data_IF_947490684221
#
_entry.id   IF_947490684221
#
_cell.length_a   1.000
_cell.length_b   1.000
_cell.length_c   1.000
_cell.angle_alpha   90.00
_cell.angle_beta   90.00
_cell.angle_gamma   90.00
#
_symmetry.space_group_name_H-M   'P 1'
#
loop_
_entity.id
_entity.type
_entity.pdbx_description
1 polymer ?
#
# COMPACT_ATOMS: atom_id res chain seq x y z
N UNK A 1 38.39 9.36 -63.35
CA UNK A 1 37.93 9.90 -62.54
C UNK A 1 37.62 8.63 -61.60
N UNK A 2 38.52 8.65 -60.47
CA UNK A 2 38.41 7.28 -59.66
C UNK A 2 37.22 7.28 -58.82
N UNK A 3 36.04 6.39 -58.89
CA UNK A 3 35.17 6.63 -57.68
C UNK A 3 35.50 5.93 -56.08
N UNK A 4 35.81 6.83 -55.10
CA UNK A 4 36.15 6.32 -54.06
C UNK A 4 35.18 5.65 -53.26
N UNK A 5 34.37 4.37 -53.29
CA UNK A 5 33.65 4.06 -52.37
C UNK A 5 34.01 4.47 -50.93
N UNK A 6 33.25 5.59 -50.34
CA UNK A 6 32.93 5.57 -49.12
C UNK A 6 32.25 4.98 -48.22
N UNK A 7 32.92 3.56 -47.12
CA UNK A 7 31.79 3.05 -46.50
C UNK A 7 31.43 4.31 -45.10
N UNK A 8 30.37 4.23 -45.26
CA UNK A 8 29.70 4.87 -43.88
C UNK A 8 29.24 3.74 -42.97
N UNK A 9 29.90 3.69 -42.06
CA UNK A 9 30.36 2.52 -40.71
C UNK A 9 28.90 3.36 -39.81
N UNK A 10 27.49 3.14 -39.41
CA UNK A 10 27.11 4.08 -38.70
C UNK A 10 26.91 3.45 -37.53
N UNK A 11 27.94 3.78 -36.46
CA UNK A 11 27.85 3.42 -35.01
C UNK A 11 26.58 3.84 -34.62
N UNK A 12 25.59 2.73 -34.54
CA UNK A 12 24.60 3.00 -33.74
C UNK A 12 24.90 2.71 -32.10
N UNK A 13 25.23 3.42 -31.89
CA UNK A 13 25.96 3.92 -29.87
C UNK A 13 24.37 3.60 -29.35
N UNK A 14 24.03 2.12 -29.72
CA UNK A 14 23.09 1.31 -28.17
C UNK A 14 23.78 1.91 -27.22
N UNK A 15 23.94 2.93 -26.52
CA UNK A 15 24.15 2.79 -24.46
C UNK A 15 22.81 1.86 -24.16
N UNK A 16 23.50 0.86 -23.97
CA UNK A 16 23.32 -0.31 -23.27
C UNK A 16 23.72 0.50 -21.61
N UNK A 17 22.36 1.23 -21.40
CA UNK A 17 22.57 1.67 -19.55
C UNK A 17 22.20 0.37 -19.20
N UNK A 18 23.37 -0.55 -18.46
CA UNK A 18 23.42 -1.47 -18.15
C UNK A 18 22.82 -0.57 -16.33
N UNK A 19 21.62 -0.46 -16.33
CA UNK A 19 21.00 -0.78 -15.24
C UNK A 19 21.39 -1.80 -14.14
N UNK A 20 21.90 -1.13 -12.81
CA UNK A 20 22.58 -2.11 -11.97
C UNK A 20 21.03 -2.31 -11.36
N UNK A 21 20.82 -3.23 -10.85
CA UNK A 21 19.54 -3.80 -10.50
C UNK A 21 19.95 -3.48 -8.71
N UNK A 22 19.09 -2.65 -8.21
CA UNK A 22 19.23 -1.97 -6.75
C UNK A 22 19.13 -3.24 -6.02
N UNK A 23 19.93 -2.96 -4.71
CA UNK A 23 20.30 -4.02 -3.47
C UNK A 23 19.74 -2.97 -2.52
N UNK A 24 18.52 -4.14 -2.16
CA UNK A 24 18.17 -2.89 -0.55
C UNK A 24 18.72 -3.87 0.36
N UNK A 25 19.17 -3.31 1.80
CA UNK A 25 19.32 -3.93 3.27
C UNK A 25 18.33 -3.86 3.55
N UNK A 26 17.81 -5.06 4.40
CA UNK A 26 16.63 -4.98 5.22
C UNK A 26 17.00 -5.27 6.64
N UNK A 27 16.36 -4.91 7.48
CA UNK A 27 17.43 -4.81 8.78
C UNK A 27 15.92 -5.03 9.67
N UNK A 28 15.68 -6.13 10.21
CA UNK A 28 14.06 -6.15 10.89
C UNK A 28 14.48 -6.78 12.57
N UNK A 29 13.98 -5.71 13.16
CA UNK A 29 14.13 -6.34 14.73
C UNK A 29 12.65 -6.67 15.36
N UNK A 30 12.42 -7.77 15.94
CA UNK A 30 11.75 -8.34 16.33
C UNK A 30 11.33 -8.19 17.84
N UNK A 31 10.20 -7.80 18.70
CA UNK A 31 10.27 -7.43 19.75
C UNK A 31 8.51 -7.97 20.19
N UNK A 32 8.54 -7.97 21.63
CA UNK A 32 7.08 -8.36 21.79
C UNK A 32 5.78 -6.89 22.08
N UNK A 33 4.63 -7.16 22.81
CA UNK A 33 3.84 -6.32 22.68
C UNK A 33 4.79 -5.20 23.91
N UNK A 34 5.51 -5.63 24.76
CA UNK A 34 6.29 -4.42 25.06
C UNK A 34 7.85 -3.60 24.94
N UNK A 35 8.11 -4.03 23.69
CA UNK A 35 8.78 -3.46 23.10
C UNK A 35 10.24 -4.29 23.44
N UNK A 36 10.35 -5.80 24.34
CA UNK A 36 11.80 -6.34 24.56
C UNK A 36 11.98 -7.22 23.22
N UNK A 37 13.03 -7.28 23.18
CA UNK A 37 14.18 -8.20 22.29
C UNK A 37 13.47 -9.57 22.44
N UNK A 38 13.25 -10.07 21.09
CA UNK A 38 13.18 -11.51 21.36
C UNK A 38 13.89 -12.67 20.23
N UNK A 39 14.96 -13.12 20.69
CA UNK A 39 16.23 -13.72 19.85
C UNK A 39 15.12 -15.28 19.81
N UNK A 40 15.63 -15.84 18.53
CA UNK A 40 15.67 -17.06 18.08
C UNK A 40 14.34 -17.36 17.21
N UNK A 41 14.10 -16.13 16.68
CA UNK A 41 12.44 -16.37 15.74
C UNK A 41 12.44 -16.21 14.49
N UNK A 42 12.20 -16.81 13.68
CA UNK A 42 12.28 -17.28 12.10
C UNK A 42 11.44 -15.86 11.50
N UNK A 43 12.26 -15.02 10.45
CA UNK A 43 11.27 -14.29 10.02
C UNK A 43 11.89 -14.96 8.64
N UNK A 44 10.35 -14.87 7.37
CA UNK A 44 10.59 -15.37 6.40
C UNK A 44 9.95 -13.90 5.17
N UNK A 45 10.87 -14.11 4.22
CA UNK A 45 10.94 -13.12 2.76
C UNK A 45 10.24 -13.60 1.89
N UNK A 46 8.47 -13.37 1.49
CA UNK A 46 8.21 -14.05 0.26
C UNK A 46 8.07 -13.09 -0.86
N UNK A 47 8.30 -13.29 -2.15
CA UNK A 47 7.60 -12.65 -3.39
C UNK A 47 7.38 -13.29 -4.04
N UNK A 48 5.97 -13.45 -4.57
CA UNK A 48 4.98 -13.80 -5.19
C UNK A 48 5.00 -14.13 -6.75
N UNK A 49 5.28 -12.91 -6.97
CA UNK A 49 5.39 -12.50 -8.02
C UNK A 49 6.93 -13.67 -8.81
N UNK A 50 7.98 -13.41 -8.62
CA UNK A 50 8.96 -14.38 -8.55
C UNK A 50 9.38 -15.80 -8.01
N UNK A 51 8.29 -16.25 -6.85
CA UNK A 51 7.88 -17.42 -6.54
C UNK A 51 9.33 -17.78 -5.60
N UNK A 52 10.17 -16.25 -4.95
CA UNK A 52 11.55 -16.51 -4.16
C UNK A 52 10.54 -16.53 -2.34
N UNK A 53 11.34 -16.87 -2.04
CA UNK A 53 11.54 -17.02 -0.32
C UNK A 53 12.84 -17.30 0.07
N UNK A 54 13.63 -15.91 1.29
CA UNK A 54 14.20 -15.96 1.92
C UNK A 54 13.81 -16.14 3.46
N UNK A 55 14.82 -16.72 4.38
CA UNK A 55 14.49 -17.07 6.00
C UNK A 55 15.83 -16.65 6.72
N UNK A 56 15.40 -15.95 7.34
CA UNK A 56 16.48 -15.90 8.77
C UNK A 56 15.99 -16.59 9.79
N UNK A 57 16.96 -15.91 10.63
CA UNK A 57 16.32 -16.42 12.72
C UNK A 57 16.87 -15.49 12.97
N UNK A 58 16.44 -14.65 14.02
CA UNK A 58 16.85 -13.15 15.11
C UNK A 58 17.99 -13.32 15.85
N UNK A 59 19.00 -12.30 16.36
CA UNK A 59 19.97 -12.79 17.04
C UNK A 59 19.58 -12.73 18.28
N UNK A 60 21.25 -12.61 19.27
CA UNK A 60 20.78 -11.95 20.75
C UNK A 60 19.93 -10.75 20.63
N UNK A 61 20.10 -10.17 20.19
CA UNK A 61 19.41 -8.68 19.98
C UNK A 61 17.97 -8.40 19.58
N UNK A 62 17.55 -9.70 18.89
CA UNK A 62 16.54 -9.72 18.03
C UNK A 62 16.46 -9.29 16.65
N UNK A 63 17.29 -9.51 15.94
CA UNK A 63 17.74 -8.31 15.11
C UNK A 63 17.82 -9.42 13.78
N UNK A 64 17.61 -9.46 12.33
CA UNK A 64 18.51 -10.41 11.25
C UNK A 64 18.39 -9.33 10.06
N UNK A 65 18.91 -9.68 8.86
CA UNK A 65 19.34 -8.55 8.04
C UNK A 65 19.22 -9.48 6.57
N UNK A 66 17.86 -9.33 5.82
CA UNK A 66 17.96 -9.63 4.55
C UNK A 66 19.16 -8.60 3.25
N UNK A 67 19.58 -9.00 2.30
CA UNK A 67 19.58 -8.18 1.26
C UNK A 67 18.92 -8.59 -0.16
N UNK A 68 17.78 -7.59 -0.77
CA UNK A 68 17.28 -8.07 -1.67
C UNK A 68 17.89 -7.42 -3.07
N UNK A 69 18.18 -8.27 -3.73
CA UNK A 69 18.62 -8.03 -5.28
C UNK A 69 17.70 -7.99 -6.46
N UNK A 70 16.23 -8.73 -5.90
CA UNK A 70 14.97 -8.94 -6.94
C UNK A 70 14.04 -8.95 -6.06
N UNK A 71 12.95 -8.77 -7.08
CA UNK A 71 11.47 -8.87 -6.42
C UNK A 71 11.46 -7.39 -6.25
N UNK A 72 9.92 -6.81 -6.40
CA UNK A 72 9.38 -5.47 -5.64
C UNK A 72 8.25 -5.81 -4.91
N UNK A 73 7.68 -6.21 -4.31
CA UNK A 73 6.94 -6.71 -3.14
C UNK A 73 7.35 -7.88 -2.43
N UNK A 74 8.00 -7.58 -1.18
CA UNK A 74 8.16 -8.86 -0.19
C UNK A 74 7.06 -9.00 1.05
N UNK A 75 6.25 -9.57 1.15
CA UNK A 75 5.54 -9.98 2.19
C UNK A 75 6.74 -10.43 3.57
N UNK A 76 6.72 -10.41 4.76
CA UNK A 76 7.09 -10.59 5.74
C UNK A 76 6.39 -11.11 6.88
N UNK A 77 6.69 -12.31 7.32
CA UNK A 77 6.05 -13.05 8.10
C UNK A 77 6.90 -13.29 8.99
N UNK A 78 6.33 -13.57 10.45
CA UNK A 78 7.42 -13.64 11.68
C UNK A 78 7.02 -14.89 12.13
N UNK A 79 7.92 -15.63 12.17
CA UNK A 79 7.48 -16.75 13.66
C UNK A 79 6.16 -17.19 13.42
N UNK A 80 6.16 -18.01 12.26
CA UNK A 80 4.79 -18.08 11.87
C UNK A 80 3.56 -17.82 11.43
N UNK A 81 3.60 -16.34 12.25
CA UNK A 81 2.31 -15.40 11.63
C UNK A 81 3.21 -14.93 10.34
N UNK A 82 1.64 -15.03 9.50
CA UNK A 82 1.76 -14.49 7.68
C UNK A 82 1.58 -13.01 7.66
N UNK A 83 2.38 -12.29 6.44
CA UNK A 83 1.99 -11.27 6.10
C UNK A 83 1.95 -9.81 7.14
N UNK A 84 3.05 -9.97 8.03
CA UNK A 84 2.98 -8.78 9.53
C UNK A 84 3.51 -7.43 8.89
N UNK A 85 3.81 -7.40 7.51
CA UNK A 85 4.04 -6.13 7.27
C UNK A 85 4.70 -6.10 5.78
N UNK A 86 5.00 -5.53 4.50
CA UNK A 86 5.24 -5.76 3.27
C UNK A 86 6.74 -4.62 2.96
N UNK A 87 7.14 -4.68 2.12
CA UNK A 87 8.19 -4.21 1.60
C UNK A 87 8.70 -3.82 0.25
N UNK A 88 8.16 -2.84 -0.05
CA UNK A 88 8.58 -2.29 -1.78
C UNK A 88 9.46 -2.02 -2.16
N UNK A 89 10.26 -2.70 -2.99
CA UNK A 89 11.50 -2.03 -3.97
C UNK A 89 11.35 -1.39 -5.03
N UNK A 90 12.05 -0.52 -5.71
CA UNK A 90 12.36 -0.03 -6.43
C UNK A 90 13.49 -0.84 -7.41
N UNK A 91 13.21 -0.88 -8.69
CA UNK A 91 14.25 -1.67 -10.07
C UNK A 91 15.20 -1.64 -9.80
N UNK A 92 15.80 0.07 -9.56
CA UNK A 92 16.56 0.70 -9.91
C UNK A 92 17.61 1.05 -8.58
N UNK A 93 16.91 1.31 -7.70
CA UNK A 93 17.69 1.43 -6.45
C UNK A 93 18.44 1.09 -5.63
N UNK A 94 19.73 1.28 -4.86
CA UNK A 94 19.89 0.75 -3.74
C UNK A 94 19.92 1.35 -2.08
N UNK A 95 18.99 0.94 -1.05
CA UNK A 95 19.03 1.56 -0.31
C UNK A 95 18.77 0.57 1.13
N UNK A 96 18.56 0.88 1.71
CA UNK A 96 18.34 0.53 3.29
C UNK A 96 17.14 0.99 3.90
N UNK A 97 17.15 -0.02 4.88
CA UNK A 97 15.12 -0.31 5.66
C UNK A 97 15.46 -1.18 6.99
N UNK A 98 14.87 -0.20 7.65
CA UNK A 98 14.71 -0.81 9.16
C UNK A 98 13.32 -1.07 9.54
N UNK A 99 13.06 -1.97 10.41
CA UNK A 99 11.62 -1.94 10.86
C UNK A 99 12.07 -2.84 12.31
N UNK A 100 10.84 -2.83 13.24
CA UNK A 100 10.70 -3.26 14.04
C UNK A 100 9.33 -4.04 14.17
N UNK A 101 9.29 -5.04 14.08
CA UNK A 101 8.01 -5.57 14.14
C UNK A 101 7.74 -6.06 15.47
N UNK A 102 6.07 -6.24 15.82
CA UNK A 102 5.79 -6.97 17.06
C UNK A 102 5.12 -8.47 17.00
N UNK A 103 6.13 -8.96 17.55
CA UNK A 103 5.93 -11.02 17.74
C UNK A 103 4.35 -10.95 18.90
N UNK A 104 3.48 -11.28 18.91
CA UNK A 104 2.85 -11.96 19.94
C UNK A 104 1.35 -12.36 19.41
N UNK A 105 1.56 -13.58 19.42
CA UNK A 105 1.18 -14.91 18.42
C UNK A 105 -0.35 -14.81 19.45
N UNK A 106 -0.86 -14.70 19.97
CA UNK A 106 -1.84 -14.58 21.09
C UNK A 106 -2.60 -13.23 20.62
N UNK A 107 -2.27 -12.20 21.24
CA UNK A 107 -2.84 -11.24 20.43
C UNK A 107 -3.18 -11.27 18.51
N UNK A 108 -2.16 -11.92 18.13
CA UNK A 108 -2.54 -11.64 16.86
C UNK A 108 -3.16 -12.65 16.17
N UNK A 109 -3.46 -13.73 16.97
CA UNK A 109 -4.66 -15.13 16.83
C UNK A 109 -6.13 -14.33 17.19
N UNK A 110 -6.29 -13.17 18.16
CA UNK A 110 -6.63 -12.52 18.61
C UNK A 110 -7.99 -11.41 17.67
N UNK A 111 -7.09 -10.60 16.85
CA UNK A 111 -6.93 -9.92 16.24
C UNK A 111 -7.38 -10.41 14.82
N UNK A 112 -7.22 -11.24 14.44
CA UNK A 112 -7.44 -11.69 12.88
C UNK A 112 -8.99 -12.53 13.34
N UNK A 113 -9.54 -12.46 14.24
CA UNK A 113 -10.78 -12.98 14.49
C UNK A 113 -11.86 -11.67 14.47
N UNK A 114 -11.46 -10.03 14.84
CA UNK A 114 -12.17 -9.03 15.41
C UNK A 114 -11.69 -8.14 14.17
N UNK A 115 -11.86 -8.36 12.67
CA UNK A 115 -11.30 -7.26 11.64
C UNK A 115 -12.36 -6.26 11.28
N UNK A 116 -13.58 -6.41 12.20
CA UNK A 116 -15.22 -5.42 11.98
C UNK A 116 -14.28 -3.98 12.70
N UNK A 117 -15.14 -2.99 11.82
CA UNK A 117 -14.93 -1.38 12.26
C UNK A 117 -16.12 -1.59 13.91
N UNK A 118 -15.90 -1.31 14.68
CA UNK A 118 -16.62 -0.80 15.67
C UNK A 118 -18.03 -0.17 15.27
N UNK A 119 -18.58 0.11 13.93
CA UNK A 119 -19.75 1.27 13.52
C UNK A 119 -20.83 0.65 13.94
N UNK A 120 -21.74 0.64 14.29
CA UNK A 120 -23.44 -0.03 14.87
C UNK A 120 -23.55 -0.39 15.96
N UNK A 121 -22.22 -0.82 16.69
CA UNK A 121 -21.93 -1.31 17.90
C UNK A 121 -22.94 -0.46 19.04
N UNK A 122 -24.09 -0.82 20.17
CA UNK A 122 -24.41 0.01 21.14
C UNK A 122 -23.25 0.05 22.54
N UNK A 123 -23.39 1.35 22.79
CA UNK A 123 -22.43 1.73 23.76
C UNK A 123 -23.66 1.67 25.06
N UNK A 124 -22.80 1.32 26.26
CA UNK A 124 -23.27 0.85 27.55
C UNK A 124 -22.48 1.88 28.42
N UNK A 125 -22.47 2.89 29.20
CA UNK A 125 -22.20 3.71 30.09
C UNK A 125 -22.12 2.76 31.19
N UNK A 126 -20.17 2.90 32.59
CA UNK A 126 -20.01 2.13 33.28
C UNK A 126 -19.16 3.21 33.73
N UNK A 127 -19.60 4.10 34.60
CA UNK A 127 -18.54 4.94 34.89
C UNK A 127 -18.43 5.20 36.46
N UNK A 128 -18.09 3.57 36.73
CA UNK A 128 -18.27 3.45 38.59
C UNK A 128 -16.78 4.03 39.19
N UNK A 129 -16.85 4.74 40.11
CA UNK A 129 -15.94 5.40 40.91
C UNK A 129 -15.11 4.41 41.80
N UNK A 130 -15.78 3.37 41.68
CA UNK A 130 -15.41 2.12 42.65
C UNK A 130 -15.73 0.86 42.25
N UNK A 131 -15.73 -0.42 41.89
CA UNK A 131 -16.33 -1.72 41.53
C UNK A 131 -17.18 -1.32 42.40
N UNK A 132 -18.55 -1.47 41.58
CA UNK A 132 -20.08 -2.14 42.19
C UNK A 132 -20.10 -3.51 42.97
N UNK A 133 -21.17 -3.44 43.78
CA UNK A 133 -21.71 -4.86 44.24
C UNK A 133 -22.18 -5.61 42.50
N UNK A 134 -21.38 -6.79 43.09
CA UNK A 134 -21.64 -7.33 42.01
C UNK A 134 -23.01 -7.90 42.08
N UNK A 135 -23.42 -8.13 40.49
CA UNK A 135 -24.78 -9.01 40.26
C UNK A 135 -24.12 -10.32 39.48
N UNK A 136 -25.63 -11.25 39.92
CA UNK A 136 -24.93 -13.04 39.13
C UNK A 136 -24.87 -12.76 37.57
N UNK A 137 -23.95 -14.16 37.04
CA UNK A 137 -24.23 -13.33 35.59
C UNK A 137 -23.15 -12.45 35.68
N UNK A 138 -22.28 -11.72 35.98
CA UNK A 138 -21.46 -10.35 35.70
C UNK A 138 -20.31 -11.41 36.57
N UNK A 139 -19.17 -10.35 36.15
CA UNK A 139 -17.64 -9.96 36.63
C UNK A 139 -17.20 -8.81 36.96
N UNK A 140 -16.39 -8.67 37.59
CA UNK A 140 -15.81 -7.15 38.10
C UNK A 140 -14.62 -7.25 37.37
N UNK A 141 -14.20 -5.95 36.26
CA UNK A 141 -12.99 -5.95 35.87
C UNK A 141 -12.42 -4.40 36.10
N UNK A 142 -11.00 -4.15 36.35
CA UNK A 142 -10.46 -3.11 36.67
C UNK A 142 -9.87 -3.03 35.59
N UNK A 143 -9.45 -1.94 34.43
CA UNK A 143 -8.37 -1.54 33.37
C UNK A 143 -7.31 -0.62 33.96
N UNK A 144 -6.61 -0.92 34.26
CA UNK A 144 -5.21 -0.22 34.53
C UNK A 144 -4.50 0.27 33.70
N UNK A 145 -5.29 1.90 32.97
CA UNK A 145 -4.33 2.77 32.05
C UNK A 145 -3.40 3.25 32.10
N UNK A 146 -1.69 2.65 31.36
CA UNK A 146 -0.46 3.59 31.85
C UNK A 146 0.21 3.55 30.48
N UNK A 147 1.02 4.96 30.92
CA UNK A 147 2.03 4.84 29.76
C UNK A 147 2.81 4.00 29.45
N UNK A 148 4.07 3.79 28.46
CA UNK A 148 5.37 2.97 28.32
C UNK A 148 6.20 3.22 29.89
N UNK A 149 6.06 4.52 30.50
CA UNK A 149 7.15 4.78 31.35
C UNK A 149 6.57 4.26 32.37
N UNK A 150 4.90 3.98 32.84
CA UNK A 150 4.10 2.90 33.84
C UNK A 150 3.60 4.05 34.72
N UNK A 151 3.45 5.46 34.19
CA UNK A 151 2.73 6.31 34.57
C UNK A 151 1.33 6.04 34.29
N UNK A 152 0.29 6.45 35.46
CA UNK A 152 -1.56 6.44 35.21
C UNK A 152 -1.64 7.38 34.39
N UNK A 153 -2.47 6.91 33.44
CA UNK A 153 -3.44 7.76 32.59
C UNK A 153 -4.43 7.91 32.90
N UNK A 154 -5.24 9.11 33.42
CA UNK A 154 -6.32 9.80 33.91
C UNK A 154 -7.42 10.34 32.74
N UNK A 155 -8.36 10.02 32.82
CA UNK A 155 -9.52 10.83 32.03
C UNK A 155 -9.57 10.30 30.37
N UNK A 156 -9.04 9.27 30.02
CA UNK A 156 -9.29 8.44 28.96
C UNK A 156 -10.68 7.50 28.84
N UNK A 157 -11.19 7.35 27.86
CA UNK A 157 -12.40 6.74 27.59
C UNK A 157 -12.11 5.12 26.92
N UNK A 158 -12.35 4.11 28.43
CA UNK A 158 -11.77 2.69 27.76
C UNK A 158 -13.45 2.11 27.50
N UNK A 159 -12.95 1.36 26.48
CA UNK A 159 -14.36 0.34 25.78
C UNK A 159 -14.57 -1.08 25.94
N UNK A 160 -14.75 -1.83 27.06
CA UNK A 160 -15.02 -2.92 26.82
C UNK A 160 -16.04 -3.72 26.00
N UNK A 161 -15.33 -4.24 25.06
CA UNK A 161 -16.39 -4.46 23.27
C UNK A 161 -16.36 -6.04 23.48
N UNK A 162 -17.78 -6.21 23.41
CA UNK A 162 -17.73 -7.78 22.66
C UNK A 162 -18.86 -7.92 21.61
N UNK A 163 -17.35 -8.54 20.53
CA UNK A 163 -17.80 -8.33 19.23
C UNK A 163 -18.94 -9.60 18.83
N UNK A 164 -18.97 -10.59 19.63
CA UNK A 164 -20.15 -11.46 19.61
C UNK A 164 -21.54 -10.86 19.76
N UNK A 165 -21.81 -9.86 20.86
CA UNK A 165 -23.26 -8.83 20.64
C UNK A 165 -23.33 -7.63 20.64
N UNK A 166 -21.92 -7.41 19.25
CA UNK A 166 -22.15 -5.82 19.13
C UNK A 166 -22.39 -4.98 20.32
N UNK A 167 -21.60 -4.69 21.10
CA UNK A 167 -22.05 -3.99 22.63
C UNK A 167 -20.44 -3.52 22.95
N UNK A 168 -20.63 -2.46 23.45
CA UNK A 168 -19.46 -1.84 24.00
C UNK A 168 -19.88 -1.06 25.56
N UNK A 169 -19.12 -1.61 26.38
CA UNK A 169 -19.23 -1.06 28.04
C UNK A 169 -17.90 0.38 27.94
N UNK A 170 -18.74 1.62 28.27
CA UNK A 170 -17.61 2.37 28.06
C UNK A 170 -17.33 2.89 29.79
N UNK A 171 -16.40 3.23 30.53
CA UNK A 171 -16.03 3.61 31.65
C UNK A 171 -14.95 4.89 31.04
N UNK A 172 -14.59 5.78 31.75
CA UNK A 172 -13.42 6.74 32.17
C UNK A 172 -12.76 6.37 33.07
N UNK A 173 -11.52 6.53 32.56
CA UNK A 173 -10.61 6.55 33.69
C UNK A 173 -10.39 7.32 35.01
N UNK A 174 -10.52 7.19 36.29
CA UNK A 174 -10.31 8.00 37.24
C UNK A 174 -9.00 8.48 37.37
N UNK A 175 -8.53 9.00 38.49
CA UNK A 175 -6.71 9.96 39.09
C UNK A 175 -5.81 8.94 39.10
N UNK A 176 -6.43 7.68 39.41
CA UNK A 176 -5.16 6.32 38.99
C UNK A 176 -5.07 5.63 38.14
N UNK A 177 -5.76 6.41 37.21
CA UNK A 177 -5.95 5.51 35.79
C UNK A 177 -6.72 3.82 35.80
N UNK A 178 -7.42 4.22 36.49
CA UNK A 178 -8.28 2.97 36.35
C UNK A 178 -9.91 3.24 35.70
N UNK A 179 -10.12 2.28 34.90
CA UNK A 179 -11.46 1.93 34.33
C UNK A 179 -12.12 0.71 34.97
N UNK A 180 -13.58 0.76 35.71
CA UNK A 180 -14.15 -0.24 36.18
C UNK A 180 -15.08 -0.57 35.56
N UNK A 181 -15.43 -2.16 35.80
CA UNK A 181 -16.88 -2.69 35.02
C UNK A 181 -17.47 -3.53 35.53
N UNK A 182 -18.64 -3.80 35.29
CA UNK A 182 -18.91 -4.66 35.70
C UNK A 182 -19.98 -5.31 34.28
N UNK A 183 -19.71 -6.41 34.07
CA UNK A 183 -19.89 -7.09 32.77
C UNK A 183 -20.03 -8.53 32.62
N UNK A 184 -20.90 -9.04 31.75
CA UNK A 184 -21.55 -10.58 31.74
C UNK A 184 -20.31 -10.87 31.27
N UNK A 185 -20.43 -12.64 32.16
CA UNK A 185 -19.33 -13.81 32.12
C UNK A 185 -19.88 -14.50 31.27
N UNK A 186 -18.85 -15.73 30.48
CA UNK A 186 -19.14 -16.43 29.49
C UNK A 186 -18.78 -15.56 28.14
N UNK A 187 -18.32 -13.83 28.18
CA UNK A 187 -18.08 -13.48 27.02
C UNK A 187 -16.43 -13.50 26.76
N UNK A 188 -16.35 -12.70 25.42
CA UNK A 188 -15.20 -12.49 25.02
C UNK A 188 -15.04 -10.86 25.41
N UNK A 189 -14.07 -10.03 25.83
CA UNK A 189 -14.12 -8.83 25.67
C UNK A 189 -12.73 -7.92 25.12
N UNK A 190 -12.60 -7.07 24.19
CA UNK A 190 -11.58 -6.92 23.66
C UNK A 190 -11.42 -5.29 24.46
N UNK A 191 -10.32 -4.93 24.84
CA UNK A 191 -10.30 -3.04 25.34
C UNK A 191 -9.47 -2.01 24.42
N UNK A 192 -10.63 -1.58 24.06
CA UNK A 192 -10.23 -0.47 23.47
C UNK A 192 -10.14 1.28 23.97
N UNK A 193 -9.19 1.89 23.83
CA UNK A 193 -8.60 2.92 24.60
C UNK A 193 -9.31 4.57 23.90
N UNK A 194 -9.93 5.34 23.76
CA UNK A 194 -9.54 6.33 22.89
C UNK A 194 -10.11 6.24 21.85
N UNK A 195 -10.66 5.36 21.32
CA UNK A 195 -11.29 5.03 19.86
C UNK A 195 -9.86 3.80 19.36
N UNK A 196 -8.93 3.58 19.97
CA UNK A 196 -7.96 2.74 19.49
C UNK A 196 -8.08 0.99 19.72
N UNK A 197 -8.20 0.46 18.93
CA UNK A 197 -8.92 -1.09 18.94
C UNK A 197 -8.07 -1.98 19.42
N UNK A 198 -9.04 -2.87 20.46
CA UNK A 198 -7.86 -4.08 20.32
C UNK A 198 -6.40 -3.82 21.07
N UNK A 199 -6.55 -2.52 22.40
CA UNK A 199 -4.99 -2.54 22.65
C UNK A 199 -4.94 -3.81 23.74
N UNK A 200 -6.05 -4.40 24.54
CA UNK A 200 -5.85 -5.93 24.89
C UNK A 200 -7.23 -6.35 24.90
N UNK A 201 -7.26 -7.41 25.78
CA UNK A 201 -8.18 -8.27 26.10
C UNK A 201 -8.91 -8.91 26.83
N UNK A 202 -9.77 -9.30 27.53
CA UNK A 202 -10.05 -10.34 28.49
C UNK A 202 -11.03 -11.60 28.18
N UNK A 203 -10.64 -12.73 28.54
CA UNK A 203 -12.11 -13.45 29.03
C UNK A 203 -12.43 -13.78 29.70
N UNK A 204 -13.34 -13.76 29.46
CA UNK A 204 -14.51 -14.27 31.05
C UNK A 204 -15.66 -15.71 30.74
N UNK A 205 -15.07 -16.54 31.76
CA UNK A 205 -15.61 -17.76 32.14
C UNK A 205 -16.55 -17.91 32.84
N UNK A 206 -17.35 -18.47 33.47
CA UNK A 206 -18.37 -18.83 34.64
C UNK A 206 -17.66 -18.69 35.94
N UNK A 207 -16.54 -19.45 35.51
CA UNK A 207 -15.38 -19.44 37.20
C UNK A 207 -14.97 -17.71 37.41
N UNK A 208 -14.92 -16.78 36.56
CA UNK A 208 -14.98 -15.46 36.74
C UNK A 208 -15.91 -14.64 37.22
N UNK A 209 -16.96 -15.16 37.75
CA UNK A 209 -18.35 -14.19 38.45
C UNK A 209 -18.39 -14.29 39.49
N UNK A 210 -17.57 -14.59 40.61
CA UNK A 210 -16.65 -14.20 41.94
C UNK A 210 -15.83 -13.15 42.27
N UNK A 211 -14.68 -13.02 41.03
CA UNK A 211 -13.39 -12.61 40.92
C UNK A 211 -13.23 -11.41 40.23
N UNK A 212 -12.82 -10.51 40.94
CA UNK A 212 -11.88 -9.33 40.61
C UNK A 212 -10.93 -9.36 39.24
N UNK A 213 -11.23 -9.57 38.40
CA UNK A 213 -9.65 -8.96 37.43
C UNK A 213 -9.58 -8.49 37.34
N UNK A 214 -7.67 -7.36 36.91
CA UNK A 214 -7.63 -6.68 36.67
C UNK A 214 -6.18 -6.87 35.41
N UNK A 215 -6.90 -6.36 34.07
CA UNK A 215 -6.30 -5.62 33.05
C UNK A 215 -5.50 -4.67 33.52
N UNK A 216 -4.28 -4.60 32.44
CA UNK A 216 -3.31 -3.65 32.47
C UNK A 216 -3.35 -3.29 30.82
N UNK A 217 -3.03 -1.86 30.56
CA UNK A 217 -3.63 -1.19 28.72
C UNK A 217 -2.40 -0.70 29.13
N UNK A 218 -1.34 -0.45 27.64
CA UNK A 218 -0.77 1.13 27.44
C UNK A 218 -0.96 1.55 26.45
N UNK A 219 -1.06 3.00 27.04
CA UNK A 219 -2.05 3.86 26.31
C UNK A 219 -1.08 5.06 26.50
N UNK A 220 -0.24 5.37 25.39
CA UNK A 220 0.49 6.55 25.13
C UNK A 220 0.76 7.24 23.89
N UNK A 221 -0.30 7.70 24.00
CA UNK A 221 -0.47 9.06 22.98
C UNK A 221 -0.23 10.59 23.67
N UNK A 222 0.91 11.36 22.80
CA UNK A 222 1.75 11.94 23.24
C UNK A 222 0.31 13.40 22.33
N UNK A 223 0.09 14.71 22.75
CA UNK A 223 -0.24 15.70 22.68
C UNK A 223 0.46 16.19 21.77
N UNK A 224 0.98 16.37 20.51
CA UNK A 224 1.62 17.01 19.65
C UNK A 224 1.35 18.11 18.83
N UNK A 225 2.78 19.08 19.18
CA UNK A 225 2.06 20.40 18.68
C UNK A 225 1.98 20.37 16.56
N UNK A 226 1.04 20.77 16.63
CA UNK A 226 0.98 21.00 14.65
C UNK A 226 0.47 21.85 13.96
N UNK A 227 0.44 21.94 12.75
CA UNK A 227 0.25 23.10 12.66
C UNK A 227 -0.78 22.43 10.52
N UNK A 228 -1.55 23.01 10.43
CA UNK A 228 -2.41 22.03 9.45
C UNK A 228 -3.21 23.33 8.39
N UNK A 229 -2.21 22.93 7.21
CA UNK A 229 -2.80 23.95 6.22
C UNK A 229 -3.68 23.26 5.29
N UNK A 230 -4.58 23.47 4.97
CA UNK A 230 -5.64 22.36 3.79
C UNK A 230 -5.13 21.08 4.30
N UNK A 231 -4.55 20.49 3.60
CA UNK A 231 -4.35 18.54 3.56
C UNK A 231 -3.19 18.73 4.14
N UNK A 232 -2.46 19.76 4.76
CA UNK A 232 -1.02 19.16 5.35
C UNK A 232 -0.47 19.69 6.18
N UNK A 233 0.04 18.56 7.31
CA UNK A 233 0.23 18.62 8.40
C UNK A 233 1.75 18.98 8.91
N UNK A 234 1.90 20.09 9.59
CA UNK A 234 3.63 19.94 9.93
C UNK A 234 3.61 19.56 11.56
N UNK A 235 4.01 18.71 12.30
CA UNK A 235 4.48 18.36 13.69
C UNK A 235 5.79 18.83 13.98
N UNK A 236 5.91 19.61 15.17
CA UNK A 236 6.47 19.45 16.14
C UNK A 236 7.50 18.71 16.94
N UNK A 237 8.18 17.55 16.24
CA UNK A 237 8.27 16.56 16.52
C UNK A 237 10.18 16.88 17.82
N UNK A 238 10.49 17.91 18.20
CA UNK A 238 11.34 18.02 18.71
C UNK A 238 10.86 17.59 20.50
N UNK A 239 12.22 16.54 20.78
CA UNK A 239 12.50 16.16 21.89
C UNK A 239 11.48 14.69 22.00
N UNK A 240 10.67 14.19 21.19
CA UNK A 240 10.36 12.84 20.44
C UNK A 240 10.99 12.06 19.68
N UNK A 241 11.64 10.40 19.86
CA UNK A 241 12.74 10.13 19.28
C UNK A 241 11.81 8.52 19.17
N UNK A 242 10.16 7.89 19.44
CA UNK A 242 9.49 6.90 19.47
C UNK A 242 8.29 6.62 19.10
N UNK A 243 7.72 5.27 18.92
CA UNK A 243 6.49 5.21 18.50
C UNK A 243 5.42 5.54 19.79
N UNK A 244 4.48 5.73 19.41
CA UNK A 244 3.35 5.46 20.18
C UNK A 244 2.26 5.00 19.99
N UNK A 245 0.93 4.46 21.02
CA UNK A 245 -0.25 3.98 20.60
C UNK A 245 -0.50 4.73 19.34
N UNK A 246 -1.05 3.46 18.80
CA UNK A 246 -1.84 4.09 17.46
C UNK A 246 -0.99 5.14 16.81
N UNK A 247 0.10 4.88 16.90
CA UNK A 247 1.18 6.17 15.85
C UNK A 247 2.41 5.70 15.52
N UNK A 248 2.97 5.14 14.28
CA UNK A 248 4.11 4.72 14.27
C UNK A 248 5.28 5.91 14.32
N UNK A 249 6.65 5.84 14.55
CA UNK A 249 7.70 6.60 14.46
C UNK A 249 8.73 6.17 13.49
N UNK A 250 8.86 6.91 12.10
CA UNK A 250 9.32 6.55 11.33
C UNK A 250 10.15 7.31 10.83
N UNK A 251 11.57 7.32 10.54
CA UNK A 251 12.78 7.98 10.29
C UNK A 251 13.17 7.61 9.01
N UNK A 252 13.31 9.31 7.85
CA UNK A 252 13.40 8.90 6.41
C UNK A 252 15.00 9.67 6.69
N UNK A 253 15.92 8.69 6.03
CA UNK A 253 17.27 9.68 5.27
C UNK A 253 17.11 9.69 4.01
N UNK A 254 17.31 11.39 3.56
CA UNK A 254 17.16 11.55 2.30
C UNK A 254 18.88 11.76 2.22
N UNK A 255 18.97 11.06 0.78
CA UNK A 255 20.85 11.60 -0.11
C UNK A 255 20.35 12.44 -1.26
N UNK A 256 21.06 13.57 -1.35
CA UNK A 256 20.64 14.75 -2.88
C UNK A 256 21.80 13.11 -3.89
N UNK A 257 22.66 12.74 -3.44
CA UNK A 257 23.39 11.39 -4.52
C UNK A 257 23.45 10.42 -3.73
N UNK A 258 24.20 9.35 -3.91
CA UNK A 258 25.17 8.01 -3.03
C UNK A 258 25.14 7.94 -1.90
N UNK A 259 25.72 9.31 -1.55
CA UNK A 259 26.35 9.24 -0.17
C UNK A 259 26.33 10.75 0.64
N UNK A 260 25.81 12.16 -0.54
CA UNK A 260 25.82 13.10 0.41
C UNK A 260 24.20 13.39 0.90
N UNK A 261 24.09 13.98 2.31
CA UNK A 261 22.97 14.51 2.98
C UNK A 261 22.26 15.21 2.30
N UNK A 262 20.76 14.93 1.61
CA UNK A 262 19.41 16.49 1.19
C UNK A 262 19.56 16.74 2.73
N UNK A 263 20.18 18.12 2.38
CA UNK A 263 20.00 19.13 4.32
C UNK A 263 19.02 19.98 3.24
N UNK A 264 18.08 20.31 4.56
CA UNK A 264 16.60 21.59 4.57
C UNK A 264 15.71 20.80 3.32
N UNK A 265 15.76 19.48 2.87
CA UNK A 265 14.84 18.74 1.88
C UNK A 265 13.80 18.77 2.52
N UNK A 266 12.69 19.27 1.69
CA UNK A 266 11.15 18.90 2.52
C UNK A 266 10.70 17.60 1.71
N UNK A 267 10.11 17.13 2.98
CA UNK A 267 9.80 15.19 2.17
C UNK A 267 8.12 15.19 3.27
N UNK A 268 7.73 14.84 2.05
CA UNK A 268 6.03 14.40 2.08
C UNK A 268 5.37 13.31 2.41
N UNK A 269 4.57 12.72 3.25
CA UNK A 269 4.54 11.25 3.83
C UNK A 269 3.00 11.63 3.18
N UNK A 270 2.54 10.91 2.52
CA UNK A 270 0.89 10.92 1.74
C UNK A 270 -0.30 9.74 2.58
N UNK A 271 -0.59 9.90 3.32
CA UNK A 271 -1.62 8.74 2.77
C UNK A 271 -2.45 8.11 1.73
N UNK A 272 -1.79 6.92 1.78
CA UNK A 272 -2.63 6.32 0.66
C UNK A 272 -4.15 5.91 0.78
N UNK A 273 -5.04 6.19 -0.31
CA UNK A 273 -6.37 6.37 -0.10
C UNK A 273 -6.71 7.43 0.53
N UNK A 274 -6.33 8.36 1.17
CA UNK A 274 -6.73 9.08 2.01
C UNK A 274 -6.04 10.25 1.33
N UNK A 275 -6.43 11.87 2.29
CA UNK A 275 -6.60 13.00 1.67
C UNK A 275 -4.95 13.82 2.35
N UNK A 276 -4.59 13.19 3.32
CA UNK A 276 -3.70 13.53 4.33
C UNK A 276 -2.43 13.46 3.86
N UNK A 277 -1.38 14.96 4.21
CA UNK A 277 -0.31 14.72 4.40
C UNK A 277 0.97 15.41 5.27
N UNK A 278 1.38 14.41 5.27
CA UNK A 278 2.60 14.89 6.39
C UNK A 278 3.52 15.37 6.35
N UNK A 279 4.25 16.74 6.30
CA UNK A 279 5.49 17.45 5.71
C UNK A 279 6.46 17.28 6.80
N UNK A 280 7.25 17.28 6.46
CA UNK A 280 8.88 17.18 7.07
C UNK A 280 10.07 18.00 6.79
N UNK A 281 10.73 18.75 7.35
CA UNK A 281 12.28 18.93 6.58
C UNK A 281 13.37 18.00 7.53
N UNK A 282 14.54 18.15 6.09
CA UNK A 282 15.63 17.38 6.94
C UNK A 282 16.19 17.99 7.49
N UNK A 283 17.30 17.38 8.37
CA UNK A 283 18.48 18.08 9.19
C UNK A 283 19.65 17.98 8.54
N UNK A 284 20.52 18.88 9.38
CA UNK A 284 22.49 18.61 8.37
C UNK A 284 22.37 17.31 8.39
N UNK A 285 21.88 16.03 8.80
CA UNK A 285 22.28 14.78 8.31
C UNK A 285 21.15 14.07 7.95
N UNK A 286 20.67 15.38 6.35
CA UNK A 286 19.28 14.88 5.78
C UNK A 286 18.82 13.80 6.43
N UNK A 287 18.15 13.86 7.83
CA UNK A 287 17.21 12.89 8.54
C UNK A 287 16.35 13.68 8.82
N UNK A 288 14.84 13.32 8.80
CA UNK A 288 13.62 13.77 9.33
C UNK A 288 12.69 12.58 9.65
N UNK A 289 12.02 13.12 10.77
CA UNK A 289 11.26 11.72 11.22
C UNK A 289 9.66 12.08 10.89
N UNK A 290 8.63 11.55 10.72
CA UNK A 290 7.35 11.59 10.39
C UNK A 290 6.82 10.67 12.08
N UNK A 291 5.63 10.97 12.92
CA UNK A 291 4.67 10.30 13.53
C UNK A 291 3.23 10.08 12.78
N UNK A 292 3.59 9.11 12.52
CA UNK A 292 2.31 8.39 11.36
C UNK A 292 1.00 7.81 12.01
N UNK A 293 0.04 8.51 11.87
CA UNK A 293 -1.75 7.17 12.17
C UNK A 293 -1.06 5.38 11.92
N UNK A 294 -1.40 4.81 12.40
CA UNK A 294 -1.31 3.49 12.29
C UNK A 294 -2.61 2.64 12.00
N UNK A 295 -2.46 1.88 11.06
CA UNK A 295 -3.38 1.43 10.19
C UNK A 295 -3.90 1.77 8.57
N UNK A 296 -2.69 2.58 8.43
CA UNK A 296 -2.46 3.33 6.90
C UNK A 296 -1.26 3.16 6.39
N UNK A 297 -0.88 3.07 4.96
CA UNK A 297 0.39 3.03 3.72
C UNK A 297 0.40 4.71 3.98
N UNK A 298 2.13 4.91 3.32
CA UNK A 298 2.16 6.40 3.54
C UNK A 298 3.33 6.48 2.29
N UNK A 299 3.05 7.04 0.67
CA UNK A 299 3.87 7.04 -0.05
C UNK A 299 4.68 8.41 0.62
N UNK A 300 6.00 8.52 0.37
CA UNK A 300 6.90 9.34 0.32
C UNK A 300 7.16 10.54 -1.05
N UNK A 301 7.23 11.50 -1.10
CA UNK A 301 7.25 12.45 -2.11
C UNK A 301 8.20 13.06 -1.64
N UNK A 302 8.28 13.86 -2.70
CA UNK A 302 9.75 15.00 -2.30
C UNK A 302 9.34 16.39 -4.00
N UNK A 303 9.24 17.76 -3.71
CA UNK A 303 9.10 18.80 -4.46
C UNK A 303 8.68 18.32 -5.78
N UNK A 304 9.99 17.95 -6.36
CA UNK A 304 10.06 17.65 -7.96
C UNK A 304 10.51 15.92 -8.25
N UNK A 305 9.88 15.11 -7.28
CA UNK A 305 9.79 13.80 -7.67
C UNK A 305 8.55 13.37 -6.76
N UNK A 306 7.58 12.61 -7.32
CA UNK A 306 6.63 11.60 -6.72
C UNK A 306 6.88 10.25 -6.93
N UNK A 307 6.00 9.48 -5.62
CA UNK A 307 5.73 8.19 -5.77
C UNK A 307 7.05 7.40 -5.30
N UNK A 308 7.62 7.94 -4.20
CA UNK A 308 9.19 7.38 -3.90
C UNK A 308 9.30 5.32 -3.79
N UNK A 309 8.63 5.80 -2.57
CA UNK A 309 8.68 5.00 -1.90
C UNK A 309 7.49 4.85 -0.64
N UNK A 310 6.78 3.76 -0.15
CA UNK A 310 6.21 3.70 0.82
C UNK A 310 6.68 3.16 2.16
N UNK A 311 6.04 4.28 3.03
CA UNK A 311 5.64 3.48 4.78
C UNK A 311 4.75 2.69 5.19
N UNK A 312 5.23 1.24 5.48
CA UNK A 312 3.78 0.46 5.61
C UNK A 312 3.79 0.58 7.10
N UNK A 313 2.72 1.60 7.88
CA UNK A 313 2.32 1.16 9.24
C UNK A 313 0.63 0.67 9.42
N UNK A 314 0.26 -0.07 8.00
CA UNK A 314 -0.95 -0.63 8.10
C UNK A 314 -1.23 -1.36 9.25
N UNK A 315 -0.14 -2.37 9.69
CA UNK A 315 -0.13 -2.64 11.43
C UNK A 315 -0.54 -2.02 12.60
N UNK A 316 -1.73 -2.28 13.51
CA UNK A 316 -2.36 -1.60 14.17
C UNK A 316 -1.70 -2.17 15.54
N UNK A 317 -1.06 -3.24 16.05
CA UNK A 317 -0.20 -4.21 16.94
C UNK A 317 1.37 -3.38 17.22
N UNK A 318 1.01 -3.00 18.71
CA UNK A 318 2.24 -2.24 19.68
C UNK A 318 2.49 -1.20 18.75
N UNK A 319 3.92 -0.71 18.96
CA UNK A 319 4.79 0.33 18.96
C UNK A 319 5.79 0.07 17.36
N UNK A 320 5.30 0.63 16.28
CA UNK A 320 5.76 0.62 14.86
C UNK A 320 6.94 1.52 15.58
N UNK A 321 8.06 1.42 14.98
CA UNK A 321 9.57 2.00 14.69
C UNK A 321 9.97 1.46 13.95
N UNK A 322 10.41 2.52 12.61
CA UNK A 322 10.87 2.12 11.46
C UNK A 322 12.00 3.34 10.59
N UNK A 323 12.79 2.82 9.91
CA UNK A 323 13.69 4.01 9.27
C UNK A 323 13.80 3.72 7.63
N UNK A 324 13.97 4.68 6.91
CA UNK A 324 14.45 4.01 5.46
C UNK A 324 15.47 5.20 4.99
N UNK A 325 15.88 4.48 4.21
CA UNK A 325 17.21 5.52 3.14
C UNK A 325 16.79 5.83 1.58
N UNK A 326 16.89 7.06 1.19
CA UNK A 326 16.49 6.87 0.01
C UNK A 326 16.84 7.89 -0.56
N UNK A 327 17.01 8.01 -2.17
CA UNK A 327 17.97 8.93 -2.67
C UNK A 327 16.84 10.13 -3.99
N UNK A 328 17.09 11.41 -3.04
CA UNK A 328 15.84 12.26 -4.16
C UNK A 328 16.55 12.26 -5.15
N UNK A 329 15.34 12.24 -6.61
CA UNK A 329 16.03 12.26 -7.96
C UNK A 329 15.24 12.75 -8.31
N UNK A 330 15.33 14.20 -8.75
CA UNK A 330 14.09 15.68 -8.78
C UNK A 330 14.18 15.20 -10.66
N UNK A 331 12.84 15.03 -11.12
CA UNK A 331 12.52 15.11 -12.42
C UNK A 331 12.65 16.51 -13.18
N UNK A 332 13.92 16.15 -14.07
CA UNK A 332 14.16 17.83 -14.73
C UNK A 332 12.58 18.37 -15.22
N UNK A 333 11.76 17.78 -15.73
CA UNK A 333 10.49 18.18 -16.16
C UNK A 333 9.44 18.78 -15.03
N UNK A 334 9.75 18.33 -14.20
CA UNK A 334 9.09 19.23 -12.56
C UNK A 334 9.76 19.78 -12.31
N UNK A 335 10.91 20.05 -12.32
CA UNK A 335 12.02 21.19 -12.19
C UNK A 335 12.03 22.05 -12.89
N UNK A 336 11.79 22.54 -14.37
CA UNK A 336 11.96 23.22 -15.42
C UNK A 336 10.67 22.74 -16.43
N UNK A 337 9.48 22.81 -16.19
CA UNK A 337 8.58 22.49 -16.69
C UNK A 337 8.65 23.50 -18.20
N UNK A 338 9.01 24.60 -18.60
CA UNK A 338 8.88 25.41 -19.63
C UNK A 338 10.29 24.90 -20.45
N UNK A 339 10.98 24.13 -20.14
CA UNK A 339 11.87 23.53 -21.37
C UNK A 339 11.73 21.99 -21.32
N UNK A 340 10.72 21.93 -21.22
CA UNK A 340 10.38 20.26 -21.25
C UNK A 340 9.05 20.51 -22.32
N UNK A 341 8.75 21.74 -22.35
CA UNK A 341 7.09 22.59 -23.16
C UNK A 341 7.73 21.44 -24.59
N UNK A 342 7.19 20.59 -25.60
CA UNK A 342 7.52 20.24 -26.49
C UNK A 342 7.48 21.25 -27.84
N UNK A 343 8.82 21.52 -28.35
CA UNK A 343 8.63 22.30 -29.24
C UNK A 343 7.93 22.32 -30.74
N UNK A 344 7.32 23.13 -31.82
CA UNK A 344 6.65 22.59 -32.98
C UNK A 344 7.64 21.65 -33.71
N UNK A 345 8.69 21.17 -33.57
CA UNK A 345 9.46 19.75 -34.30
C UNK A 345 9.35 18.81 -33.55
N UNK A 346 8.99 18.99 -31.98
CA UNK A 346 8.93 17.46 -31.22
C UNK A 346 7.33 17.27 -31.35
N UNK A 347 6.41 17.87 -31.80
CA UNK A 347 5.13 17.83 -32.19
C UNK A 347 5.21 16.16 -33.28
N UNK A 348 4.76 15.37 -33.15
CA UNK A 348 4.64 14.53 -34.17
C UNK A 348 3.12 15.24 -34.72
N UNK A 349 3.13 15.27 -36.50
CA UNK A 349 1.97 15.61 -36.83
C UNK A 349 1.17 14.46 -37.22
N UNK A 350 0.42 13.90 -36.08
CA UNK A 350 -0.47 12.62 -36.26
C UNK A 350 -1.35 12.40 -37.52
N UNK A 351 -0.59 12.65 -38.66
CA UNK A 351 -0.94 12.30 -40.24
C UNK A 351 -0.46 10.61 -40.22
N UNK A 352 -1.07 9.34 -39.41
CA UNK A 352 -0.70 8.30 -39.46
C UNK A 352 -0.85 7.47 -40.81
N UNK A 353 -1.28 8.15 -41.79
CA UNK A 353 -2.28 7.55 -43.09
C UNK A 353 -0.85 8.31 -43.57
N UNK A 354 0.11 8.93 -43.72
CA UNK A 354 1.09 9.18 -44.83
C UNK A 354 2.13 8.21 -44.65
N UNK A 355 2.26 7.11 -43.55
CA UNK A 355 4.00 6.74 -43.27
C UNK A 355 3.17 5.42 -44.18
N UNK A 356 1.43 4.72 -44.83
CA UNK A 356 1.58 3.70 -45.63
C UNK A 356 1.15 4.23 -46.95
N UNK A 357 2.20 4.46 -47.57
CA UNK A 357 2.59 4.26 -49.02
C UNK A 357 1.42 3.69 -50.42
N UNK A 358 1.49 2.50 -49.25
CA UNK A 358 0.83 1.21 -50.17
C UNK A 358 -0.74 1.13 -49.40
N UNK A 359 -1.82 1.56 -50.33
CA UNK A 359 -3.26 1.40 -49.44
C UNK A 359 -3.80 0.21 -50.35
N UNK A 360 -3.90 -0.69 -49.27
CA UNK A 360 -4.69 -2.14 -50.16
C UNK A 360 -5.60 -1.44 -50.27
N UNK A 361 -7.10 -2.24 -51.45
CA UNK A 361 -8.23 -2.04 -51.61
C UNK A 361 -8.82 -2.29 -50.42
N UNK A 362 -9.87 -1.30 -50.21
CA UNK A 362 -10.65 -0.99 -49.13
C UNK A 362 -11.92 -2.35 -49.37
N UNK A 363 -12.38 -2.90 -48.23
CA UNK A 363 -13.35 -4.35 -47.92
C UNK A 363 -14.39 -3.20 -48.74
N UNK A 364 -15.22 -3.62 -50.07
CA UNK A 364 -16.37 -3.52 -50.83
C UNK A 364 -17.70 -4.28 -50.06
N UNK A 365 -19.17 -3.85 -49.33
CA UNK A 365 -19.69 -4.27 -48.66
C UNK A 365 -19.35 -5.42 -47.76
N UNK A 366 -18.49 -5.23 -47.38
CA UNK A 366 -18.01 -6.04 -46.09
C UNK A 366 -17.19 -5.49 -45.22
N UNK A 367 -17.12 -5.57 -43.48
CA UNK A 367 -16.70 -5.01 -42.41
C UNK A 367 -14.95 -5.60 -42.80
N UNK A 368 -14.54 -6.08 -43.24
CA UNK A 368 -13.06 -6.66 -43.35
C UNK A 368 -12.89 -7.33 -44.67
N UNK A 369 -11.58 -7.20 -45.20
CA UNK A 369 -11.32 -8.55 -46.43
C UNK A 369 -9.98 -8.91 -45.78
N UNK A 370 -9.39 -10.09 -45.97
CA UNK A 370 -8.28 -10.75 -46.14
C UNK A 370 -7.76 -11.32 -47.78
N UNK A 371 -6.60 -10.43 -47.23
CA UNK A 371 -5.41 -10.84 -48.66
C UNK A 371 -4.39 -11.55 -48.30
N UNK A 372 -4.61 -12.64 -49.03
CA UNK A 372 -3.56 -13.91 -48.97
C UNK A 372 -2.45 -13.63 -50.18
N UNK A 373 -0.83 -13.38 -50.34
CA UNK A 373 -0.05 -13.71 -51.18
C UNK A 373 0.67 -14.47 -50.59
N UNK A 374 2.01 -15.45 -51.29
CA UNK A 374 2.95 -15.92 -50.75
C UNK A 374 3.93 -14.95 -50.86
N UNK A 375 4.80 -14.71 -49.72
CA UNK A 375 6.32 -13.72 -49.25
C UNK A 375 7.17 -14.32 -49.88
N UNK A 376 7.07 -15.02 -50.28
CA UNK A 376 8.70 -15.80 -51.08
C UNK A 376 7.69 -16.33 -52.67
N UNK A 377 8.57 -16.28 -53.82
CA UNK A 377 8.13 -16.10 -55.19
C UNK A 377 8.20 -17.76 -55.77
N UNK A 378 8.91 -18.75 -55.01
CA UNK A 378 9.54 -20.26 -54.63
C UNK A 378 8.53 -21.21 -53.75
N UNK A 379 7.37 -20.89 -53.96
CA UNK A 379 6.68 -22.02 -53.21
C UNK A 379 6.48 -23.24 -54.52
N UNK A 380 7.43 -24.44 -54.02
CA UNK A 380 7.44 -25.23 -55.36
C UNK A 380 7.46 -26.93 -54.49
N UNK A 381 7.11 -27.94 -55.04
CA UNK A 381 7.31 -29.43 -54.56
C UNK A 381 8.16 -29.57 -53.19
N UNK A 382 9.17 -29.02 -54.10
CA UNK A 382 10.56 -29.42 -53.28
C UNK A 382 10.75 -28.54 -52.34
N UNK A 383 10.16 -27.49 -51.79
CA UNK A 383 10.44 -26.29 -51.05
C UNK A 383 9.98 -26.85 -49.54
N UNK A 384 11.12 -26.68 -48.34
CA UNK A 384 10.67 -27.05 -47.15
C UNK A 384 10.19 -26.16 -46.46
N UNK A 385 10.12 -24.69 -46.83
CA UNK A 385 9.54 -23.81 -45.79
C UNK A 385 8.38 -23.12 -46.70
N UNK A 386 7.28 -22.64 -46.26
CA UNK A 386 6.53 -21.54 -46.82
C UNK A 386 6.25 -20.73 -46.37
N UNK A 387 6.10 -19.06 -46.72
CA UNK A 387 6.02 -18.06 -46.17
C UNK A 387 4.26 -17.47 -46.88
N UNK A 388 3.40 -17.73 -46.37
CA UNK A 388 2.10 -16.82 -45.92
C UNK A 388 2.18 -15.67 -45.34
N UNK A 389 1.78 -14.33 -46.77
CA UNK A 389 1.13 -13.03 -46.06
C UNK A 389 -0.13 -13.28 -46.15
N UNK A 390 -0.69 -13.21 -44.98
CA UNK A 390 -1.73 -12.95 -44.47
C UNK A 390 -2.16 -11.81 -44.21
N UNK A 391 -2.67 -10.63 -45.12
CA UNK A 391 -3.22 -9.19 -44.53
C UNK A 391 -4.80 -8.89 -44.42
N UNK A 392 -4.74 -8.30 -43.54
CA UNK A 392 -6.66 -7.55 -42.87
C UNK A 392 -6.90 -5.97 -43.63
N UNK A 393 -7.72 -5.62 -44.05
CA UNK A 393 -8.13 -4.24 -43.86
C UNK A 393 -9.55 -4.04 -43.53
N UNK A 394 -9.59 -3.49 -43.05
CA UNK A 394 -11.16 -3.07 -42.78
C UNK A 394 -11.88 -1.73 -43.24
N UNK A 395 -13.23 -1.37 -43.22
CA UNK A 395 -13.82 -0.61 -43.74
C UNK A 395 -14.27 0.25 -42.60
N UNK A 396 -13.54 1.45 -42.42
CA UNK A 396 -13.64 2.87 -41.52
C UNK A 396 -15.00 2.54 -41.45
N UNK A 397 -16.24 2.67 -42.43
CA UNK A 397 -17.18 3.56 -42.37
C UNK A 397 -18.09 2.37 -42.36
N UNK A 398 -18.15 0.70 -41.96
CA UNK A 398 -18.88 -0.08 -41.68
C UNK A 398 -19.28 0.00 -39.86
N UNK A 399 -20.75 0.29 -40.11
CA UNK A 399 -21.24 0.40 -39.07
C UNK A 399 -20.58 -0.43 -37.82
N UNK A 400 -20.31 -0.17 -36.91
CA UNK A 400 -19.70 -0.87 -35.56
C UNK A 400 -21.10 -0.74 -34.66
N UNK A 401 -22.00 -0.57 -35.09
CA UNK A 401 -23.43 -0.72 -34.57
C UNK A 401 -24.19 -1.85 -34.48
N UNK A 402 -23.12 -3.10 -36.16
CA UNK A 402 -23.75 -4.22 -36.14
C UNK A 402 -22.44 -5.28 -35.57
N UNK A 403 -21.52 -4.89 -35.43
CA UNK A 403 -20.35 -5.54 -34.92
C UNK A 403 -21.08 -6.55 -33.17
N UNK A 404 -20.88 -7.84 -33.22
CA UNK A 404 -20.56 -8.37 -32.17
C UNK A 404 -20.35 -7.77 -31.14
N UNK A 405 -21.32 -7.78 -29.35
CA UNK A 405 -20.60 -6.99 -28.28
C UNK A 405 -19.05 -7.62 -28.13
N UNK A 406 -18.36 -6.75 -27.78
CA UNK A 406 -17.26 -7.12 -27.22
C UNK A 406 -17.83 -7.42 -25.33
N UNK A 407 -16.72 -8.70 -25.11
CA UNK A 407 -16.37 -9.02 -23.81
C UNK A 407 -15.42 -8.88 -22.85
N UNK A 408 -15.07 -8.02 -22.20
CA UNK A 408 -13.67 -7.57 -21.98
C UNK A 408 -13.81 -7.82 -20.44
N UNK A 409 -12.81 -8.19 -19.71
CA UNK A 409 -12.24 -8.95 -18.37
C UNK A 409 -11.05 -7.68 -17.80
N UNK A 410 -11.21 -6.56 -17.61
CA UNK A 410 -9.95 -6.17 -16.65
C UNK A 410 -9.62 -6.58 -15.42
N UNK A 411 -8.52 -7.03 -15.41
CA UNK A 411 -7.95 -7.25 -14.12
C UNK A 411 -6.44 -6.48 -13.77
N UNK A 412 -7.00 -5.54 -12.42
CA UNK A 412 -6.41 -4.82 -12.13
C UNK A 412 -4.98 -5.01 -10.86
N UNK A 413 -4.57 -4.94 -11.00
CA UNK A 413 -3.71 -4.72 -10.15
C UNK A 413 -3.16 -3.47 -9.11
N UNK A 414 -4.20 -3.56 -7.83
CA UNK A 414 -4.19 -3.12 -6.77
C UNK A 414 -2.81 -2.92 -5.02
N UNK A 415 -2.10 -3.65 -5.38
CA UNK A 415 -1.09 -3.87 -4.89
C UNK A 415 -0.74 -2.60 -4.38
N UNK A 416 0.25 -2.39 -3.25
CA UNK A 416 0.97 -0.90 -2.75
C UNK A 416 2.10 -0.73 -3.86
N UNK A 417 2.51 -1.65 -5.17
CA UNK A 417 3.17 -1.12 -5.75
C UNK A 417 2.74 -0.67 -6.74
N UNK A 418 1.32 -0.52 -6.55
CA UNK A 418 0.69 0.57 -7.68
C UNK A 418 0.16 1.57 -7.24
N UNK A 419 -0.02 1.81 -5.62
CA UNK A 419 -0.16 3.13 -5.23
C UNK A 419 0.55 4.25 -5.85
N UNK A 420 -0.13 5.06 -5.66
CA UNK A 420 0.72 6.66 -6.28
C UNK A 420 -0.02 7.39 -7.73
N UNK A 421 -0.08 8.52 -8.04
CA UNK A 421 -0.62 9.18 -9.11
C UNK A 421 -0.38 9.02 -9.94
N UNK A 422 1.14 8.81 -10.54
CA UNK A 422 1.18 8.44 -11.82
C UNK A 422 0.89 6.37 -12.24
N UNK A 423 0.33 5.92 -11.25
CA UNK A 423 0.30 4.29 -11.29
C UNK A 423 -1.34 4.28 -11.32
N UNK A 424 -2.47 3.72 -10.37
CA UNK A 424 -3.52 3.37 -10.49
C UNK A 424 -4.52 4.38 -10.36
N UNK A 425 -4.13 5.70 -10.12
CA UNK A 425 -4.96 6.85 -10.26
C UNK A 425 -4.78 7.07 -11.92
N UNK A 426 -3.97 6.78 -12.29
CA UNK A 426 -3.59 7.05 -14.08
C UNK A 426 -4.31 5.42 -14.98
N UNK A 427 -4.60 4.79 -14.24
CA UNK A 427 -5.54 3.48 -14.90
C UNK A 427 -6.81 3.72 -14.81
N UNK A 428 -6.92 4.01 -12.93
CA UNK A 428 -8.61 4.05 -13.05
C UNK A 428 -9.13 5.50 -14.18
N UNK A 429 -8.10 6.32 -14.70
CA UNK A 429 -8.30 7.70 -15.95
C UNK A 429 -9.00 6.92 -17.07
N UNK A 430 -7.44 6.33 -16.83
CA UNK A 430 -7.96 5.30 -18.71
C UNK A 430 -8.96 4.23 -18.64
N UNK A 431 -9.36 3.90 -17.51
CA UNK A 431 -10.78 3.07 -17.62
C UNK A 431 -12.08 3.48 -17.47
N UNK A 432 -12.23 5.12 -16.67
CA UNK A 432 -13.13 5.87 -17.12
C UNK A 432 -13.26 6.39 -18.56
N UNK A 433 -12.53 6.73 -19.02
CA UNK A 433 -12.14 7.35 -20.80
C UNK A 433 -12.20 6.05 -21.79
N UNK A 434 -11.73 5.21 -21.37
CA UNK A 434 -12.52 3.37 -22.03
C UNK A 434 -13.84 3.11 -21.99
N UNK A 435 -14.75 3.11 -21.08
CA UNK A 435 -15.78 3.02 -20.80
C UNK A 435 -16.88 3.87 -21.13
N UNK A 436 -16.21 4.90 -21.48
CA UNK A 436 -17.26 6.34 -22.30
C UNK A 436 -17.09 5.79 -23.72
N UNK A 437 -16.59 4.87 -24.37
CA UNK A 437 -16.39 4.46 -25.67
C UNK A 437 -17.17 3.26 -25.96
N UNK A 438 -17.43 2.53 -24.89
CA UNK A 438 -17.83 1.41 -24.82
C UNK A 438 -19.99 1.43 -25.29
N UNK A 439 -20.18 0.22 -26.09
CA UNK A 439 -21.71 0.70 -26.35
C UNK A 439 -22.55 -0.13 -25.21
N UNK A 440 -23.71 -0.20 -25.22
CA UNK A 440 -24.76 -0.63 -24.33
C UNK A 440 -24.67 -1.80 -24.58
N UNK A 441 -24.75 -2.71 -25.67
CA UNK A 441 -24.14 -3.98 -25.88
C UNK A 441 -23.25 -4.93 -24.99
N UNK A 442 -22.04 -4.45 -25.12
CA UNK A 442 -20.99 -4.28 -24.85
C UNK A 442 -20.68 -4.94 -23.42
N UNK A 443 -19.88 -6.08 -22.94
CA UNK A 443 -19.63 -6.83 -21.51
C UNK A 443 -18.54 -6.26 -21.11
N UNK A 444 -18.62 -5.81 -19.72
CA UNK A 444 -17.86 -5.71 -19.09
C UNK A 444 -17.56 -6.54 -17.38
N UNK A 445 -16.30 -7.12 -17.02
CA UNK A 445 -15.75 -7.70 -15.92
C UNK A 445 -14.88 -6.61 -15.45
N UNK A 446 -14.83 -6.65 -14.37
CA UNK A 446 -13.59 -6.12 -13.54
C UNK A 446 -13.55 -7.04 -12.55
N UNK A 447 -12.24 -7.62 -12.59
CA UNK A 447 -11.20 -7.53 -11.08
C UNK A 447 -10.24 -7.37 -10.60
N UNK A 448 -10.22 -7.40 -9.53
CA UNK A 448 -9.34 -6.85 -8.50
C UNK A 448 -8.20 -7.43 -8.44
N UNK A 449 -7.27 -7.32 -8.04
CA UNK A 449 -5.94 -8.73 -7.91
C UNK A 449 -5.27 -7.93 -6.54
N UNK A 450 -5.13 -8.46 -5.35
CA UNK A 450 -3.90 -8.00 -4.39
C UNK A 450 -3.51 -9.37 -3.87
N UNK A 451 -4.39 -9.37 -2.31
CA UNK A 451 -3.21 -10.49 -1.52
C UNK A 451 -4.38 -11.68 -2.31
N UNK A 452 -5.62 -11.60 -2.51
CA UNK A 452 -6.98 -12.46 -3.03
C UNK A 452 -7.29 -11.72 -4.48
N UNK A 453 -8.00 -12.58 -4.93
CA UNK A 453 -8.84 -12.31 -6.49
C UNK A 453 -10.28 -11.55 -5.96
N UNK A 454 -10.60 -10.26 -6.05
CA UNK A 454 -12.26 -9.88 -5.97
C UNK A 454 -12.26 -9.59 -7.14
N UNK A 455 -13.95 -10.24 -7.23
CA UNK A 455 -14.73 -9.87 -8.65
C UNK A 455 -15.37 -8.55 -7.88
N UNK A 456 -15.08 -7.17 -9.16
CA UNK A 456 -15.39 -6.27 -8.68
C UNK A 456 -16.73 -6.20 -9.27
N UNK A 457 -16.90 -6.28 -10.62
CA UNK A 457 -17.97 -6.48 -11.78
C UNK A 457 -18.17 -7.89 -11.54
N UNK A 458 -19.20 -8.49 -12.01
CA UNK A 458 -19.47 -9.76 -12.71
C UNK A 458 -19.47 -9.35 -14.00
N UNK A 459 -19.63 -10.15 -15.32
CA UNK A 459 -19.66 -9.68 -16.38
C UNK A 459 -21.32 -9.29 -16.78
N UNK A 460 -21.38 -8.24 -17.15
CA UNK A 460 -22.40 -7.90 -17.16
C UNK A 460 -22.41 -6.90 -18.69
N UNK A 461 -23.56 -7.01 -19.10
CA UNK A 461 -23.83 -5.57 -20.36
C UNK A 461 -23.66 -4.27 -19.72
N UNK A 462 -22.88 -3.23 -20.20
CA UNK A 462 -22.92 -2.04 -19.75
C UNK A 462 -23.64 -1.13 -19.86
N UNK A 463 -24.95 -1.51 -20.88
CA UNK A 463 -26.53 -1.28 -20.83
C UNK A 463 -26.50 1.02 -20.84
N UNK A 464 -27.31 1.11 -19.81
CA UNK A 464 -27.01 2.47 -19.30
C UNK A 464 -25.83 2.70 -17.93
N UNK A 465 -25.75 1.42 -17.86
CA UNK A 465 -24.87 1.40 -16.05
C UNK A 465 -23.16 2.60 -16.71
N UNK A 466 -23.11 2.94 -17.01
CA UNK A 466 -21.67 3.91 -17.36
C UNK A 466 -21.34 4.92 -16.34
N UNK A 467 -22.33 5.53 -15.81
CA UNK A 467 -22.20 6.05 -14.34
C UNK A 467 -21.71 5.71 -13.35
N UNK A 468 -22.11 4.38 -13.13
CA UNK A 468 -22.60 3.56 -11.76
C UNK A 468 -21.14 2.79 -11.74
N UNK A 469 -20.40 2.30 -13.45
CA UNK A 469 -19.40 1.45 -13.24
C UNK A 469 -18.14 2.66 -12.83
N UNK A 470 -18.20 3.99 -13.30
CA UNK A 470 -17.12 4.99 -13.48
C UNK A 470 -17.67 5.38 -11.78
N UNK A 471 -18.27 5.18 -10.94
CA UNK A 471 -18.18 5.04 -9.84
C UNK A 471 -17.40 4.17 -8.84
N UNK A 472 -17.94 3.00 -9.44
CA UNK A 472 -16.74 1.57 -8.70
C UNK A 472 -15.44 1.93 -8.87
N UNK A 473 -15.17 2.53 -10.03
CA UNK A 473 -13.74 2.26 -10.31
C UNK A 473 -13.18 3.68 -9.90
N UNK A 474 -13.98 4.72 -9.17
CA UNK A 474 -13.87 5.46 -8.34
C UNK A 474 -13.14 5.45 -7.02
N UNK A 475 -14.06 4.75 -6.55
CA UNK A 475 -14.05 4.03 -5.35
C UNK A 475 -13.27 2.70 -5.00
#
# INVERSE_FOLDING_TARGET
MNFKTGITALFLCFSLSAFSQGTMKVTIKVTDGTVKTIPGVEVKLTESSINKTLKQVTDASGITVFTLTEGLSWSISVGGIKEQSTIERSEERSGSRTMTISYDPAYSARISKQTETRTGYSSIPQNYNSLPPLKPGFGLISVEVKTLAKQNVSGVTVGMTCVSQKTIYTATTNSQGIANFQIPVNQNYDIDVEGLLNLSYIDLTARNEKLIQTATVTYDVPKIPQTIDGDTITQNLKGFSKAFSGMAWYVVKVNADRSTPAVKEIVYAQEINGTRFYKATTDAMGKCAFLLPTGHKYMIHFRFQHDVDVIDASNTAGFINGSMEVTYVPNPRLQNPGQFIPGAENLFLIEFENFIKKQFPKPRNKPFDVFLKWGNPKVNKDAKEALLEVMFTADENYDAKNSPPFNICFVIDQSGSMAGYNRIEKVKESLKKYIQQLRSADIISIVVFEDEMKLVIPPKAVGNNKASITEIIEA
#
